data_IF_951399432859
#
_entry.id   IF_951399432859
#
_cell.length_a   1.000
_cell.length_b   1.000
_cell.length_c   1.000
_cell.angle_alpha   90.00
_cell.angle_beta   90.00
_cell.angle_gamma   90.00
#
_symmetry.space_group_name_H-M   'P 1'
#
loop_
_entity.id
_entity.type
_entity.pdbx_description
1 polymer ?
#
# COMPACT_ATOMS: atom_id res chain seq x y z
N UNK A 1 1.46 -36.85 -19.35
CA UNK A 1 3.03 -36.76 -19.41
C UNK A 1 3.36 -35.62 -18.97
N UNK A 2 4.25 -35.05 -17.61
CA UNK A 2 5.02 -34.35 -16.79
C UNK A 2 4.77 -32.88 -17.93
N UNK A 3 4.88 -31.73 -17.03
CA UNK A 3 5.28 -30.91 -16.42
C UNK A 3 5.08 -29.58 -15.76
N UNK A 4 5.28 -29.06 -14.99
CA UNK A 4 5.98 -28.76 -13.34
C UNK A 4 5.52 -27.75 -12.74
N UNK A 5 5.48 -28.35 -11.24
CA UNK A 5 4.81 -27.36 -10.17
C UNK A 5 5.83 -25.97 -10.07
N UNK A 6 5.48 -25.02 -9.98
CA UNK A 6 6.33 -23.69 -10.29
C UNK A 6 5.95 -23.20 -8.78
N UNK A 7 6.36 -23.68 -7.31
CA UNK A 7 6.64 -22.87 -6.22
C UNK A 7 7.00 -21.79 -6.82
N UNK A 8 6.68 -20.39 -6.36
CA UNK A 8 6.76 -19.12 -6.30
C UNK A 8 7.16 -18.98 -4.72
N UNK A 9 7.74 -19.48 -4.05
CA UNK A 9 8.40 -18.84 -3.48
C UNK A 9 8.55 -17.34 -3.13
N UNK A 10 7.28 -16.57 -2.52
CA UNK A 10 7.35 -14.85 -2.40
C UNK A 10 8.02 -14.94 -1.33
N UNK A 11 9.49 -14.70 -1.40
CA UNK A 11 10.70 -14.12 -0.21
C UNK A 11 10.37 -12.59 0.32
N UNK A 12 9.32 -12.63 1.35
CA UNK A 12 9.36 -10.94 1.72
C UNK A 12 10.76 -10.76 2.00
N UNK A 13 11.42 -10.07 1.80
CA UNK A 13 12.70 -9.42 1.82
C UNK A 13 12.80 -7.93 2.48
N UNK A 14 12.56 -8.34 3.75
CA UNK A 14 12.87 -7.42 5.02
C UNK A 14 13.74 -6.27 4.34
N UNK A 15 14.18 -5.72 4.06
CA UNK A 15 15.51 -4.96 3.74
C UNK A 15 15.39 -3.40 3.61
N UNK A 16 15.70 -2.61 5.01
CA UNK A 16 15.69 -1.03 4.99
C UNK A 16 16.05 -0.64 6.61
N UNK A 17 17.36 -0.77 6.86
CA UNK A 17 17.77 -0.22 8.12
C UNK A 17 18.99 -0.05 8.05
N UNK A 18 19.06 1.35 7.33
CA UNK A 18 20.35 2.30 7.20
C UNK A 18 20.72 3.61 6.51
N UNK A 19 20.34 4.26 7.92
CA UNK A 19 21.63 5.51 7.65
C UNK A 19 20.93 7.29 6.77
N UNK A 20 20.25 7.78 7.05
CA UNK A 20 19.96 9.24 7.08
C UNK A 20 19.65 9.55 5.87
N UNK A 21 18.09 9.93 5.82
CA UNK A 21 17.47 10.70 4.73
C UNK A 21 16.05 10.99 5.65
N UNK A 22 15.50 11.88 5.50
CA UNK A 22 13.89 12.43 5.92
C UNK A 22 12.85 11.38 5.71
N UNK A 23 12.66 10.87 6.86
CA UNK A 23 12.11 9.79 6.88
C UNK A 23 10.50 10.18 6.50
N UNK A 24 10.41 9.87 5.70
CA UNK A 24 9.01 10.12 4.34
C UNK A 24 7.99 8.46 5.17
N UNK A 25 7.38 8.98 6.01
CA UNK A 25 6.59 7.96 6.89
C UNK A 25 5.59 7.36 5.96
N UNK A 26 5.46 6.10 5.27
CA UNK A 26 4.98 4.93 4.41
C UNK A 26 3.86 4.10 5.23
N UNK A 27 2.93 4.27 5.08
CA UNK A 27 2.22 3.17 5.39
C UNK A 27 0.59 2.50 4.55
N UNK A 28 0.72 1.26 4.75
CA UNK A 28 -0.22 1.08 3.81
C UNK A 28 -1.63 0.80 4.67
N UNK A 29 -2.71 1.48 3.70
CA UNK A 29 -4.04 1.29 4.09
C UNK A 29 -4.49 0.17 4.60
N UNK A 30 -5.76 -0.41 5.15
CA UNK A 30 -6.03 -1.48 5.44
C UNK A 30 -7.11 -1.93 4.59
N UNK A 31 -7.04 -2.86 3.69
CA UNK A 31 -7.92 -3.31 2.78
C UNK A 31 -7.54 -3.08 0.63
N UNK A 32 -8.40 -3.44 0.09
CA UNK A 32 -8.40 -3.26 -0.76
C UNK A 32 -9.47 -2.58 -2.22
N UNK A 33 -9.12 -1.83 -3.10
CA UNK A 33 -10.09 -1.69 -3.83
C UNK A 33 -10.37 -2.48 -5.32
N UNK A 34 -11.72 -2.52 -5.44
CA UNK A 34 -11.47 -3.15 -6.92
C UNK A 34 -11.53 -2.11 -7.94
N UNK A 35 -10.91 -1.08 -8.15
CA UNK A 35 -10.94 0.25 -9.60
C UNK A 35 -10.06 1.15 -8.61
N UNK A 36 -9.57 1.76 -9.84
CA UNK A 36 -8.75 2.95 -9.38
C UNK A 36 -9.51 3.88 -9.15
N UNK A 37 -10.54 3.99 -9.36
CA UNK A 37 -11.74 5.14 -9.09
C UNK A 37 -12.30 5.16 -7.41
N UNK A 38 -12.46 3.84 -6.96
CA UNK A 38 -12.82 3.32 -5.69
C UNK A 38 -11.28 3.60 -4.73
N UNK A 39 -10.23 3.69 -5.39
CA UNK A 39 -9.05 4.15 -4.35
C UNK A 39 -8.81 5.58 -4.44
N UNK A 40 -9.06 6.03 -5.90
CA UNK A 40 -8.92 7.49 -5.60
C UNK A 40 -10.00 8.31 -5.00
N UNK A 41 -11.26 7.88 -5.32
CA UNK A 41 -12.45 8.78 -4.41
C UNK A 41 -12.23 8.25 -2.79
N UNK A 42 -11.88 7.37 -2.17
CA UNK A 42 -11.68 7.40 -0.81
C UNK A 42 -9.95 8.02 -0.25
N UNK A 43 -8.84 7.87 -1.12
CA UNK A 43 -8.23 8.97 -0.91
C UNK A 43 -8.51 10.20 -0.89
N UNK A 44 -8.77 10.44 -1.89
CA UNK A 44 -9.71 12.29 -2.09
C UNK A 44 -10.38 12.56 -0.75
N UNK A 45 -11.09 11.60 -0.09
CA UNK A 45 -11.74 11.74 1.26
C UNK A 45 -10.99 12.09 2.60
N UNK A 46 -9.37 11.88 2.39
CA UNK A 46 -8.66 12.58 3.31
C UNK A 46 -8.79 11.63 4.30
N UNK A 47 -9.50 10.72 4.61
CA UNK A 47 -9.34 9.81 5.90
C UNK A 47 -9.33 8.33 5.73
N UNK A 48 -7.84 8.12 6.22
CA UNK A 48 -7.14 6.55 6.08
C UNK A 48 -7.56 5.98 7.19
N UNK A 49 -7.37 4.46 7.45
CA UNK A 49 -6.85 3.68 8.23
C UNK A 49 -6.28 2.56 7.63
N UNK A 50 -5.07 2.65 8.45
CA UNK A 50 -4.04 2.19 8.41
C UNK A 50 -3.39 1.55 9.82
N UNK A 51 -2.95 0.61 9.94
CA UNK A 51 -2.65 -0.42 11.40
C UNK A 51 -3.53 -0.40 12.49
N UNK A 52 -4.69 0.17 12.23
CA UNK A 52 -5.74 0.15 12.95
C UNK A 52 -6.16 1.35 13.88
N UNK A 53 -5.25 2.38 13.33
CA UNK A 53 -5.46 4.00 13.97
C UNK A 53 -5.99 4.96 11.95
N UNK A 54 -6.77 5.49 12.72
CA UNK A 54 -7.47 6.31 11.54
C UNK A 54 -6.74 7.77 11.73
N UNK A 55 -6.23 8.31 10.42
CA UNK A 55 -5.29 8.74 9.88
C UNK A 55 -5.95 9.59 8.64
N UNK A 56 -5.47 11.46 8.95
CA UNK A 56 -6.40 12.32 7.85
C UNK A 56 -5.48 13.00 7.09
N UNK A 57 -5.59 13.65 6.13
CA UNK A 57 -4.65 14.28 4.84
C UNK A 57 -3.74 15.34 5.61
N UNK A 58 -5.45 16.05 6.50
CA UNK A 58 -5.03 17.50 7.40
C UNK A 58 -3.54 17.29 7.98
N UNK A 59 -3.10 15.50 8.55
CA UNK A 59 -1.93 15.52 9.66
C UNK A 59 -0.47 15.34 8.19
N UNK A 60 -1.07 16.16 6.73
CA UNK A 60 0.17 16.04 6.41
C UNK A 60 0.55 14.70 4.87
N UNK A 61 -0.46 13.72 5.45
CA UNK A 61 -1.06 12.40 4.97
C UNK A 61 -0.78 12.94 3.01
N UNK A 62 -0.22 12.74 2.37
CA UNK A 62 -0.64 11.87 1.00
C UNK A 62 -0.95 10.38 0.37
N UNK A 63 -1.29 10.10 -0.64
CA UNK A 63 -2.21 9.15 -0.80
C UNK A 63 -1.31 8.76 -2.07
N UNK A 64 -1.43 7.28 -2.47
CA UNK A 64 -0.98 6.81 -4.22
C UNK A 64 -1.81 5.72 -3.83
N UNK A 65 -2.31 5.18 -5.21
CA UNK A 65 -3.34 4.39 -5.73
C UNK A 65 -2.34 3.33 -6.63
N UNK A 66 -2.15 2.26 -6.02
CA UNK A 66 -1.23 1.28 -7.29
C UNK A 66 -2.24 0.13 -7.18
N UNK A 67 -1.71 -0.48 -8.45
CA UNK A 67 -2.97 -1.77 -8.54
C UNK A 67 -1.68 -2.88 -8.40
N UNK A 68 -1.98 -4.08 -7.39
CA UNK A 68 -1.42 -5.06 -6.88
C UNK A 68 -1.75 -6.09 -8.39
N UNK A 69 -1.03 -7.44 -8.13
CA UNK A 69 -0.89 -8.29 -9.59
C UNK A 69 -1.72 -9.47 -9.29
N UNK A 70 -2.55 -9.33 -8.64
CA UNK A 70 -4.07 -9.81 -8.40
C UNK A 70 -5.18 -9.19 -9.31
N UNK A 71 -5.02 -7.81 -9.20
CA UNK A 71 -5.97 -6.89 -10.12
C UNK A 71 -6.51 -6.53 -9.58
N UNK A 72 -6.02 -6.16 -8.00
CA UNK A 72 -6.86 -5.45 -7.20
C UNK A 72 -5.91 -3.82 -6.51
N UNK A 73 -6.67 -2.71 -6.62
CA UNK A 73 -6.20 -1.46 -5.87
C UNK A 73 -5.80 -1.21 -4.41
N UNK A 74 -4.65 -0.92 -4.28
CA UNK A 74 -3.99 -0.55 -2.56
C UNK A 74 -3.45 0.50 -2.65
N UNK A 75 -4.08 1.57 -1.33
CA UNK A 75 -3.81 2.53 -1.33
C UNK A 75 -2.58 2.62 -0.42
N UNK A 76 -1.65 3.38 -0.50
CA UNK A 76 -0.21 3.39 0.42
C UNK A 76 -0.32 4.96 0.68
N UNK A 77 -0.19 5.09 1.78
CA UNK A 77 -0.44 6.80 2.67
C UNK A 77 1.57 7.07 2.79
N UNK A 78 1.91 8.51 2.92
CA UNK A 78 2.90 8.62 3.11
C UNK A 78 3.21 10.30 3.09
N UNK A 79 3.94 10.74 4.17
CA UNK A 79 3.97 11.83 4.48
C UNK A 79 5.53 12.04 5.15
#
# INVERSE_FOLDING_TARGET
MKKTLTIAALALAAAGLGTGLANAETLQVDGSYASAAGCDADGSNGSFHANGVQLRGEDGWQYRCDQGSDGQWYMTIFR
#
